data_IF_068624924435
#
_entry.id   IF_068624924435
#
_cell.length_a   1.000
_cell.length_b   1.000
_cell.length_c   1.000
_cell.angle_alpha   90.00
_cell.angle_beta   90.00
_cell.angle_gamma   90.00
#
_symmetry.space_group_name_H-M   'P 1'
#
loop_
_entity.id
_entity.type
_entity.pdbx_description
1 polymer ?
#
# COMPACT_ATOMS: atom_id res chain seq x y z
N UNK A 1 -61.70 -15.74 11.69
CA UNK A 1 -62.42 -14.23 11.78
C UNK A 1 -61.54 -13.67 10.20
N UNK A 2 -62.31 -13.46 9.30
CA UNK A 2 -63.70 -12.21 9.08
C UNK A 2 -63.66 -10.84 9.15
N UNK A 3 -63.77 -10.14 8.45
CA UNK A 3 -64.28 -10.62 7.11
C UNK A 3 -64.15 -8.99 6.53
N UNK A 4 -64.40 -9.04 4.78
CA UNK A 4 -65.04 -7.89 4.17
C UNK A 4 -65.06 -6.39 4.32
N UNK A 5 -65.20 -5.64 2.85
CA UNK A 5 -65.76 -5.63 2.10
C UNK A 5 -66.12 -4.35 1.86
N UNK A 6 -66.68 -3.51 0.71
CA UNK A 6 -66.28 -3.92 -1.23
C UNK A 6 -67.75 -3.07 -1.79
N UNK A 7 -67.26 -2.47 -2.91
CA UNK A 7 -68.47 -1.89 -3.70
C UNK A 7 -68.83 -0.65 -3.30
N UNK A 8 -69.18 0.36 -4.44
CA UNK A 8 -70.08 0.39 -5.36
C UNK A 8 -69.43 1.92 -6.06
N UNK A 9 -69.49 2.53 -7.39
CA UNK A 9 -70.26 1.71 -8.73
C UNK A 9 -70.33 3.01 -9.38
N UNK A 10 -70.09 3.07 -11.09
CA UNK A 10 -70.39 3.69 -12.05
C UNK A 10 -69.80 5.42 -12.29
N UNK A 11 -70.07 5.86 -13.36
CA UNK A 11 -69.61 5.23 -15.07
C UNK A 11 -69.38 6.91 -15.58
N UNK A 12 -69.42 7.50 -16.79
CA UNK A 12 -69.78 7.00 -17.71
C UNK A 12 -69.07 7.37 -19.50
N UNK A 13 -68.37 7.13 -20.19
CA UNK A 13 -68.37 7.39 -21.75
C UNK A 13 -68.37 8.71 -22.21
N UNK A 14 -67.30 7.91 -23.37
CA UNK A 14 -66.49 9.22 -24.59
C UNK A 14 -66.07 8.93 -25.56
N UNK A 15 -66.25 8.54 -26.44
CA UNK A 15 -65.34 8.06 -27.67
C UNK A 15 -65.91 8.31 -29.01
N UNK A 16 -65.18 8.99 -29.99
CA UNK A 16 -64.74 9.22 -31.03
C UNK A 16 -63.50 9.70 -31.36
N UNK A 17 -62.84 8.85 -32.54
CA UNK A 17 -62.46 8.35 -33.90
C UNK A 17 -62.76 8.74 -35.18
N UNK A 18 -61.95 9.32 -35.73
CA UNK A 18 -61.03 9.56 -37.49
C UNK A 18 -62.03 10.40 -38.36
N UNK A 19 -60.98 10.37 -39.71
CA UNK A 19 -60.93 11.02 -40.83
C UNK A 19 -59.48 11.66 -41.45
N UNK A 20 -58.69 11.17 -42.28
CA UNK A 20 -58.57 10.58 -43.29
C UNK A 20 -59.34 11.97 -44.53
N UNK A 21 -58.69 12.31 -45.86
CA UNK A 21 -57.41 12.23 -46.71
C UNK A 21 -57.79 12.66 -47.76
N UNK A 22 -56.61 12.81 -48.43
CA UNK A 22 -55.25 12.87 -49.69
C UNK A 22 -56.34 13.98 -50.22
N UNK A 23 -55.88 14.88 -51.54
CA UNK A 23 -55.06 14.50 -52.98
C UNK A 23 -54.68 15.70 -53.83
N UNK A 24 -53.84 15.57 -54.17
CA UNK A 24 -53.54 16.31 -56.11
C UNK A 24 -52.60 17.33 -55.88
N UNK A 25 -51.62 18.08 -56.14
CA UNK A 25 -51.18 17.86 -57.71
C UNK A 25 -51.12 19.07 -58.51
N UNK A 26 -49.95 19.68 -58.76
CA UNK A 26 -49.82 20.99 -59.95
C UNK A 26 -48.57 21.34 -60.49
N UNK A 27 -48.09 21.29 -61.72
CA UNK A 27 -46.72 22.06 -62.26
C UNK A 27 -46.75 23.30 -62.46
N UNK A 28 -45.77 24.25 -62.63
CA UNK A 28 -45.79 25.38 -63.62
C UNK A 28 -44.16 26.08 -63.59
N UNK A 29 -43.48 26.06 -64.48
CA UNK A 29 -42.36 27.25 -64.43
C UNK A 29 -43.14 28.60 -64.95
N UNK A 30 -42.65 29.83 -65.87
CA UNK A 30 -41.44 30.08 -65.84
C UNK A 30 -40.88 31.55 -65.87
N UNK A 31 -39.79 32.19 -64.99
CA UNK A 31 -39.39 33.28 -65.44
C UNK A 31 -37.77 33.24 -65.04
N UNK A 32 -37.16 34.06 -66.36
CA UNK A 32 -35.66 34.37 -66.38
C UNK A 32 -35.24 36.09 -65.97
N UNK A 33 -34.09 35.90 -65.13
CA UNK A 33 -33.11 37.19 -64.90
C UNK A 33 -31.52 37.17 -65.26
N UNK A 34 -30.75 37.78 -65.36
CA UNK A 34 -29.75 38.14 -66.21
C UNK A 34 -28.94 37.27 -64.95
N UNK A 35 -27.30 37.25 -65.49
CA UNK A 35 -26.28 36.38 -64.82
C UNK A 35 -25.23 37.53 -64.64
N UNK A 36 -25.03 37.16 -63.33
CA UNK A 36 -24.17 38.06 -62.26
C UNK A 36 -22.92 37.89 -62.10
N UNK A 37 -22.12 38.26 -61.85
CA UNK A 37 -20.28 38.28 -62.39
C UNK A 37 -19.31 37.59 -61.60
N UNK A 38 -20.41 36.38 -60.44
CA UNK A 38 -20.12 35.88 -59.48
C UNK A 38 -19.33 34.32 -60.09
N UNK A 39 -20.20 34.10 -60.99
CA UNK A 39 -19.43 32.48 -61.95
C UNK A 39 -18.27 32.70 -62.17
N UNK A 40 -16.92 33.70 -62.85
CA UNK A 40 -16.20 33.57 -63.26
C UNK A 40 -15.00 33.23 -62.12
N UNK A 41 -14.80 33.94 -60.99
CA UNK A 41 -14.22 33.40 -59.52
C UNK A 41 -13.90 31.87 -59.40
N UNK A 42 -15.16 31.23 -59.46
CA UNK A 42 -15.11 30.02 -59.42
C UNK A 42 -14.31 28.66 -59.94
N UNK A 43 -14.56 29.17 -61.02
CA UNK A 43 -13.87 28.07 -62.47
C UNK A 43 -11.77 27.99 -61.78
N UNK A 44 -11.63 29.10 -61.13
CA UNK A 44 -10.01 29.02 -61.26
C UNK A 44 -9.18 29.47 -60.17
N UNK A 45 -10.43 28.99 -58.88
CA UNK A 45 -10.02 28.49 -57.87
C UNK A 45 -10.31 26.61 -57.49
N UNK A 46 -10.90 25.61 -58.45
CA UNK A 46 -10.67 25.01 -58.55
C UNK A 46 -9.81 23.76 -58.98
N UNK A 47 -9.58 24.67 -60.50
CA UNK A 47 -8.11 23.89 -60.94
C UNK A 47 -7.17 24.36 -59.98
N UNK A 48 -6.85 24.86 -58.69
CA UNK A 48 -5.57 25.12 -58.26
C UNK A 48 -5.67 23.91 -56.79
N UNK A 49 -7.14 23.64 -56.61
CA UNK A 49 -7.15 22.42 -55.22
C UNK A 49 -7.04 21.17 -56.13
N UNK A 50 -7.19 20.40 -57.45
CA UNK A 50 -7.04 19.57 -58.07
C UNK A 50 -5.47 19.03 -58.22
N UNK A 51 -4.87 20.22 -58.74
CA UNK A 51 -3.14 20.02 -58.53
C UNK A 51 -2.50 19.60 -57.67
N UNK A 52 -3.05 19.44 -56.56
CA UNK A 52 -2.60 19.73 -54.91
C UNK A 52 -2.90 18.38 -54.28
N UNK A 53 -4.20 17.97 -55.03
CA UNK A 53 -4.77 16.83 -54.60
C UNK A 53 -3.94 15.52 -54.90
N UNK A 54 -3.67 15.39 -56.44
CA UNK A 54 -2.59 14.44 -56.82
C UNK A 54 -1.50 14.60 -56.28
N UNK A 55 -0.83 15.64 -55.69
CA UNK A 55 0.84 15.26 -55.43
C UNK A 55 0.99 14.90 -54.11
N UNK A 56 -0.22 14.91 -53.48
CA UNK A 56 -0.25 14.16 -51.87
C UNK A 56 -0.85 12.72 -51.79
N UNK A 57 -0.84 12.27 -53.10
CA UNK A 57 -1.48 10.28 -53.22
C UNK A 57 -0.28 9.94 -52.43
N UNK A 58 0.90 9.66 -52.84
CA UNK A 58 1.86 8.73 -52.75
C UNK A 58 2.48 8.59 -51.11
N UNK A 59 2.34 9.45 -50.33
CA UNK A 59 2.58 9.55 -49.04
C UNK A 59 1.42 9.15 -47.92
N UNK A 60 0.17 9.43 -48.44
CA UNK A 60 -1.12 8.30 -47.25
C UNK A 60 -0.61 6.64 -47.85
N UNK A 61 0.16 6.21 -48.37
CA UNK A 61 -0.05 5.17 -48.32
C UNK A 61 1.05 4.14 -47.23
N UNK A 62 1.94 4.82 -47.04
CA UNK A 62 3.24 4.94 -46.20
C UNK A 62 2.65 5.26 -44.43
N UNK A 63 2.09 6.22 -44.25
CA UNK A 63 1.18 6.39 -43.19
C UNK A 63 0.44 5.34 -42.51
N UNK A 64 0.02 3.99 -43.21
CA UNK A 64 -0.53 3.29 -42.66
C UNK A 64 0.12 1.88 -42.36
N UNK A 65 1.24 1.47 -42.47
CA UNK A 65 1.74 0.90 -42.01
C UNK A 65 3.01 0.68 -40.76
N UNK A 66 2.76 1.90 -40.41
CA UNK A 66 3.29 2.31 -39.13
C UNK A 66 5.03 2.82 -39.25
N UNK A 67 5.21 2.64 -40.21
CA UNK A 67 6.72 3.12 -40.63
C UNK A 67 7.03 4.85 -40.69
N UNK A 68 7.85 5.59 -39.76
CA UNK A 68 8.67 6.87 -39.68
C UNK A 68 8.99 6.93 -40.95
N UNK A 69 8.52 8.51 -40.82
CA UNK A 69 8.77 9.18 -42.13
C UNK A 69 9.86 10.30 -41.90
N UNK A 70 11.23 10.43 -42.17
CA UNK A 70 12.00 11.30 -42.33
C UNK A 70 11.66 12.51 -43.13
N UNK A 71 11.84 13.86 -43.25
CA UNK A 71 11.89 14.87 -44.05
C UNK A 71 13.37 15.61 -43.82
N UNK A 72 13.81 15.52 -45.20
CA UNK A 72 15.39 16.59 -45.52
C UNK A 72 14.87 18.06 -45.24
N UNK A 73 15.89 18.78 -45.43
CA UNK A 73 15.33 20.17 -45.58
C UNK A 73 15.01 20.79 -47.17
N UNK A 74 13.60 21.59 -46.48
CA UNK A 74 13.06 22.68 -47.74
C UNK A 74 13.61 24.01 -47.34
N UNK A 75 13.37 25.16 -48.44
CA UNK A 75 13.62 26.23 -48.01
C UNK A 75 12.67 26.89 -47.21
N UNK A 76 13.90 28.01 -46.34
CA UNK A 76 13.40 28.92 -45.37
C UNK A 76 12.35 29.61 -45.46
N UNK A 77 11.89 29.86 -45.30
CA UNK A 77 10.23 30.97 -45.00
C UNK A 77 9.87 31.15 -43.86
N UNK A 78 9.39 32.50 -44.06
CA UNK A 78 9.33 33.50 -42.39
C UNK A 78 7.84 32.19 -41.83
N UNK A 79 7.83 33.10 -39.95
CA UNK A 79 7.05 32.79 -39.32
C UNK A 79 5.54 32.59 -39.90
N UNK A 80 4.55 31.61 -39.64
CA UNK A 80 3.13 31.85 -39.65
C UNK A 80 2.29 30.86 -38.59
N UNK A 81 1.84 31.57 -37.88
CA UNK A 81 1.29 31.42 -36.22
C UNK A 81 0.62 29.79 -36.75
N UNK A 82 1.45 28.84 -35.70
CA UNK A 82 1.19 27.65 -36.11
C UNK A 82 -0.45 27.35 -35.13
N UNK A 83 -1.80 27.01 -35.68
CA UNK A 83 -2.93 26.94 -34.70
C UNK A 83 -2.75 26.12 -33.70
N UNK A 84 -3.29 26.14 -32.34
CA UNK A 84 -3.13 25.09 -31.29
C UNK A 84 -3.94 23.72 -31.89
N UNK A 85 -3.09 22.50 -32.15
CA UNK A 85 -3.47 21.25 -32.38
C UNK A 85 -4.72 20.86 -31.04
N UNK A 86 -6.15 20.63 -31.32
CA UNK A 86 -7.14 19.97 -30.80
C UNK A 86 -6.83 18.64 -29.92
N UNK A 87 -6.88 18.84 -28.56
CA UNK A 87 -6.75 18.09 -27.11
C UNK A 87 -7.31 16.65 -28.28
N UNK A 88 -6.31 15.73 -28.22
CA UNK A 88 -6.95 14.21 -28.31
C UNK A 88 -7.99 13.53 -27.78
N UNK A 89 -9.14 13.18 -28.00
CA UNK A 89 -10.19 12.89 -27.11
C UNK A 89 -9.89 11.28 -27.16
N UNK A 90 -9.15 10.38 -25.89
CA UNK A 90 -9.75 8.71 -26.02
C UNK A 90 -10.64 8.89 -25.33
N UNK A 91 -11.67 7.92 -26.32
CA UNK A 91 -12.50 7.51 -25.19
C UNK A 91 -11.88 6.44 -24.59
N UNK A 92 -12.94 6.56 -23.52
CA UNK A 92 -12.68 5.93 -22.01
C UNK A 92 -14.07 4.62 -22.12
N UNK A 93 -13.51 3.80 -22.10
CA UNK A 93 -14.76 3.00 -21.97
C UNK A 93 -14.87 2.53 -20.19
N UNK A 94 -15.71 3.43 -19.79
CA UNK A 94 -16.03 2.97 -18.03
C UNK A 94 -16.39 1.51 -17.99
N UNK A 95 -15.15 0.85 -17.73
CA UNK A 95 -15.21 -0.75 -16.98
C UNK A 95 -15.69 -0.43 -15.44
N UNK A 96 -16.41 -0.25 -15.36
CA UNK A 96 -17.40 -0.07 -14.18
C UNK A 96 -17.17 -1.53 -12.73
N UNK A 97 -16.10 -1.96 -12.39
CA UNK A 97 -16.20 -2.77 -11.52
C UNK A 97 -16.69 -1.94 -10.47
N UNK A 98 -17.58 -2.65 -9.32
CA UNK A 98 -18.09 -1.77 -8.58
C UNK A 98 -17.13 -1.77 -7.40
N UNK A 99 -16.51 0.30 -6.95
CA UNK A 99 -16.05 0.55 -6.22
C UNK A 99 -16.38 0.07 -4.74
N UNK A 100 -16.25 -0.80 -4.04
CA UNK A 100 -16.38 -1.03 -2.95
C UNK A 100 -16.36 0.00 -1.81
N UNK A 101 -16.78 0.49 -1.11
CA UNK A 101 -16.55 1.69 -0.62
C UNK A 101 -14.86 1.99 0.56
N UNK A 102 -14.25 2.99 0.05
CA UNK A 102 -12.86 3.23 0.74
C UNK A 102 -12.01 1.70 1.22
N UNK A 103 -11.66 1.20 0.55
CA UNK A 103 -10.67 0.61 0.53
C UNK A 103 -9.57 0.92 0.85
N UNK A 104 -8.47 1.08 2.43
CA UNK A 104 -7.61 1.61 2.70
C UNK A 104 -6.36 0.79 2.06
N UNK A 105 -5.39 1.56 1.35
CA UNK A 105 -4.25 1.09 0.73
C UNK A 105 -3.22 1.35 1.41
N UNK A 106 -3.06 0.46 2.79
CA UNK A 106 -1.54 0.40 3.03
C UNK A 106 -0.69 0.40 2.56
N UNK A 107 0.46 0.55 2.05
CA UNK A 107 1.83 -0.35 1.54
C UNK A 107 1.09 -0.04 -0.14
N UNK A 108 0.38 0.66 -0.77
CA UNK A 108 -0.42 0.35 -2.25
C UNK A 108 -0.94 -1.04 -2.00
N UNK A 109 -1.05 -1.62 -1.00
CA UNK A 109 -1.90 -2.86 -1.22
C UNK A 109 -2.79 -3.20 -1.99
N UNK A 110 -3.76 -3.87 -2.77
CA UNK A 110 -4.74 -4.30 -3.60
C UNK A 110 -4.90 -5.54 -3.14
N UNK A 111 -6.16 -5.62 -2.45
CA UNK A 111 -6.83 -7.04 -2.63
C UNK A 111 -7.07 -7.55 -3.83
N UNK A 112 -6.69 -8.59 -4.46
CA UNK A 112 -7.06 -9.11 -5.41
C UNK A 112 -8.17 -10.69 -4.96
N UNK A 113 -9.15 -10.35 -5.11
CA UNK A 113 -9.97 -11.64 -4.57
C UNK A 113 -10.00 -13.16 -5.44
N UNK A 114 -9.62 -13.64 -4.80
CA UNK A 114 -9.51 -15.37 -5.28
C UNK A 114 -10.64 -15.70 -6.72
N UNK A 115 -10.94 -14.74 -7.90
CA UNK A 115 -11.94 -15.75 -8.52
C UNK A 115 -11.28 -16.68 -9.43
N UNK A 116 -10.40 -17.38 -8.85
CA UNK A 116 -9.91 -18.74 -9.74
C UNK A 116 -9.63 -20.38 -8.66
N UNK A 117 -10.31 -20.79 -8.35
CA UNK A 117 -9.86 -21.55 -7.47
C UNK A 117 -8.33 -22.27 -8.01
N UNK A 118 -7.95 -23.03 -7.09
CA UNK A 118 -6.95 -24.48 -7.23
C UNK A 118 -7.55 -25.21 -8.30
N UNK A 119 -6.87 -26.05 -9.15
CA UNK A 119 -7.54 -27.02 -9.72
C UNK A 119 -8.46 -27.93 -9.55
N UNK A 120 -9.58 -28.33 -9.49
CA UNK A 120 -10.69 -29.39 -9.09
C UNK A 120 -10.31 -30.29 -8.39
N UNK A 121 -10.10 -31.00 -7.54
CA UNK A 121 -10.12 -32.30 -7.06
C UNK A 121 -10.67 -31.95 -5.23
N UNK A 122 -12.28 -32.39 -5.44
CA UNK A 122 -13.18 -32.72 -4.35
C UNK A 122 -12.95 -32.01 -2.92
N UNK A 123 -14.00 -30.68 -3.26
CA UNK A 123 -14.63 -30.19 -1.61
C UNK A 123 -15.86 -29.92 -1.78
N UNK A 124 -16.61 -30.71 -0.86
CA UNK A 124 -17.69 -30.75 -0.88
C UNK A 124 -17.91 -28.93 0.08
N UNK A 125 -18.97 -28.44 -0.70
CA UNK A 125 -19.59 -27.29 0.49
C UNK A 125 -18.70 -27.02 1.57
N UNK A 126 -18.28 -26.16 1.42
CA UNK A 126 -18.24 -25.12 3.29
C UNK A 126 -18.64 -23.94 2.87
N UNK A 127 -19.01 -23.35 4.05
CA UNK A 127 -20.07 -22.19 4.57
C UNK A 127 -18.93 -20.72 3.55
N UNK A 128 -19.81 -19.80 2.66
CA UNK A 128 -19.65 -18.63 1.82
C UNK A 128 -18.37 -17.95 3.24
N UNK A 129 -17.73 -17.72 2.36
CA UNK A 129 -16.91 -16.18 3.76
C UNK A 129 -15.41 -16.96 3.97
N UNK A 130 -15.06 -18.33 4.21
CA UNK A 130 -13.65 -19.11 4.88
C UNK A 130 -13.02 -19.29 3.88
N UNK A 131 -12.42 -18.94 2.52
CA UNK A 131 -11.46 -18.68 1.90
C UNK A 131 -10.29 -18.04 1.99
N UNK A 132 -8.94 -18.23 2.06
CA UNK A 132 -8.01 -18.08 1.51
C UNK A 132 -8.02 -16.73 1.12
N UNK A 133 -6.79 -15.70 1.54
CA UNK A 133 -6.62 -14.70 0.44
C UNK A 133 -5.42 -14.34 0.73
N UNK A 134 -5.25 -13.31 -0.83
CA UNK A 134 -4.13 -12.42 -1.25
C UNK A 134 -4.24 -11.64 -1.60
N UNK A 135 -3.38 -10.50 -0.94
CA UNK A 135 -3.34 -9.00 -1.11
C UNK A 135 -1.66 -8.67 -1.42
N UNK A 136 -1.98 -8.15 -2.72
CA UNK A 136 -0.47 -8.20 -3.13
C UNK A 136 -0.35 -6.53 -3.50
N UNK A 137 1.12 -6.13 -3.17
CA UNK A 137 1.10 -4.95 -3.75
C UNK A 137 2.80 -4.39 -4.15
N UNK A 138 3.14 -3.16 -4.48
CA UNK A 138 4.44 -3.03 -4.73
C UNK A 138 4.89 -2.05 -3.63
N UNK A 139 6.26 -2.31 -3.56
CA UNK A 139 6.97 -1.39 -2.19
C UNK A 139 8.64 -0.92 -3.69
N UNK A 140 8.31 0.15 -3.00
CA UNK A 140 9.90 1.07 -3.54
C UNK A 140 9.89 2.60 -3.26
N UNK A 141 11.26 3.27 -3.17
CA UNK A 141 11.48 4.25 -2.43
C UNK A 141 11.04 5.28 -3.43
N UNK A 142 10.66 5.27 -4.26
CA UNK A 142 10.06 6.39 -5.11
C UNK A 142 9.00 6.49 -4.28
N UNK A 143 8.18 5.77 -4.27
CA UNK A 143 5.88 5.57 -4.31
C UNK A 143 6.12 6.12 -2.27
N UNK A 144 7.51 5.23 -2.06
CA UNK A 144 7.02 5.39 -0.56
C UNK A 144 8.38 5.78 0.31
N UNK A 145 9.00 7.14 -0.32
CA UNK A 145 9.91 7.76 0.51
C UNK A 145 10.70 7.31 1.85
N UNK A 146 9.59 7.69 3.17
CA UNK A 146 9.45 7.76 4.10
C UNK A 146 10.09 6.67 4.76
N UNK A 147 10.18 5.68 4.03
CA UNK A 147 10.82 3.93 4.20
C UNK A 147 12.61 4.35 4.21
N UNK A 148 13.03 4.84 3.20
CA UNK A 148 14.52 5.67 3.45
C UNK A 148 14.82 5.68 4.32
N UNK A 149 13.95 6.80 5.27
CA UNK A 149 14.10 7.09 6.31
C UNK A 149 14.62 5.98 7.72
N UNK A 150 14.37 4.74 7.53
CA UNK A 150 14.67 3.46 8.36
C UNK A 150 15.55 2.64 8.27
N UNK A 151 17.18 3.02 8.43
CA UNK A 151 17.90 1.87 8.08
C UNK A 151 18.87 1.68 9.05
N UNK A 152 19.16 0.27 9.14
CA UNK A 152 19.95 -0.31 10.28
C UNK A 152 21.39 -0.87 9.71
N UNK A 153 22.49 -0.39 10.57
CA UNK A 153 23.95 -0.75 10.01
C UNK A 153 23.84 -0.59 8.07
N UNK A 154 23.73 0.87 7.80
CA UNK A 154 23.65 1.61 6.14
C UNK A 154 22.52 0.67 5.43
N UNK A 155 21.74 0.16 5.72
CA UNK A 155 21.29 -0.93 4.83
C UNK A 155 19.33 -0.44 5.31
N UNK A 156 18.83 -0.20 4.21
CA UNK A 156 17.41 0.35 4.57
C UNK A 156 16.67 -1.20 4.42
N UNK A 157 15.87 -0.88 5.27
CA UNK A 157 15.14 -2.23 5.88
C UNK A 157 13.61 -1.77 6.22
N UNK A 158 12.59 -2.75 6.04
CA UNK A 158 11.42 -2.27 6.17
C UNK A 158 11.08 -2.77 7.79
N UNK A 159 10.24 -1.54 8.31
CA UNK A 159 10.68 -1.89 9.92
C UNK A 159 9.89 -3.00 10.34
N UNK A 160 10.03 -3.14 11.92
CA UNK A 160 9.37 -4.68 12.38
C UNK A 160 7.69 -3.70 12.19
N UNK A 161 7.22 -2.87 12.18
CA UNK A 161 5.75 -2.45 12.47
C UNK A 161 5.11 -2.02 11.50
N UNK A 162 5.65 -2.09 10.30
CA UNK A 162 4.90 -2.22 8.66
C UNK A 162 4.22 -3.97 8.45
N UNK A 163 5.19 -4.80 8.85
CA UNK A 163 4.24 -6.20 9.26
C UNK A 163 3.87 -6.45 10.01
N UNK A 164 3.42 -5.26 11.07
CA UNK A 164 1.96 -5.68 11.86
C UNK A 164 0.90 -4.63 11.18
N UNK A 165 1.17 -3.42 10.67
CA UNK A 165 0.15 -2.63 9.77
C UNK A 165 -0.67 -3.54 8.62
N UNK A 166 0.37 -4.60 8.24
CA UNK A 166 0.24 -5.52 7.23
C UNK A 166 -0.81 -6.20 8.05
N UNK A 167 -0.46 -7.10 8.50
CA UNK A 167 -0.99 -7.79 9.24
C UNK A 167 -2.40 -7.46 10.13
N UNK A 168 -2.65 -6.42 10.73
CA UNK A 168 -3.79 -5.66 10.90
C UNK A 168 -4.76 -5.53 9.95
N UNK A 169 -3.83 -5.03 8.81
CA UNK A 169 -4.35 -4.76 7.31
C UNK A 169 -5.34 -5.96 7.00
N UNK A 170 -4.30 -7.64 6.65
CA UNK A 170 -5.46 -8.28 6.83
C UNK A 170 -6.15 -8.98 7.37
N UNK A 171 -6.45 -9.09 8.85
CA UNK A 171 -7.21 -9.14 9.95
C UNK A 171 -8.39 -8.90 9.71
N UNK A 172 -8.23 -7.02 9.43
CA UNK A 172 -9.85 -6.29 9.63
C UNK A 172 -10.78 -7.28 8.07
N UNK A 173 -9.66 -7.56 6.64
CA UNK A 173 -10.76 -8.36 6.04
C UNK A 173 -10.58 -9.39 6.07
N UNK A 174 -10.55 -10.29 7.08
CA UNK A 174 -10.65 -12.04 7.43
C UNK A 174 -11.90 -11.94 8.83
N UNK A 175 -11.94 -10.72 8.91
CA UNK A 175 -12.87 -10.41 10.28
C UNK A 175 -12.43 -11.21 11.79
N UNK A 176 -10.76 -10.79 11.36
CA UNK A 176 -10.21 -10.92 12.70
C UNK A 176 -9.90 -9.62 13.12
N UNK A 177 -9.69 -9.47 14.35
CA UNK A 177 -9.79 -7.65 15.02
C UNK A 177 -8.12 -7.61 15.68
N UNK A 178 -7.53 -8.91 15.66
CA UNK A 178 -5.50 -8.74 16.51
C UNK A 178 -5.01 -10.01 15.73
N UNK A 179 -3.98 -9.36 16.01
CA UNK A 179 -2.20 -10.36 16.10
C UNK A 179 -2.43 -11.25 16.98
N UNK A 180 -2.68 -12.62 17.09
CA UNK A 180 -1.99 -13.36 17.85
C UNK A 180 -0.97 -13.27 18.30
N UNK A 181 -0.12 -13.98 17.25
CA UNK A 181 1.49 -14.00 17.01
C UNK A 181 1.81 -13.53 15.89
N UNK A 182 2.82 -12.74 15.35
CA UNK A 182 3.73 -12.31 13.93
C UNK A 182 5.24 -12.48 14.48
N UNK A 183 5.69 -13.52 13.93
CA UNK A 183 7.44 -14.03 14.05
C UNK A 183 8.01 -13.30 12.50
N UNK A 184 8.86 -12.58 12.84
CA UNK A 184 9.51 -11.61 11.91
C UNK A 184 10.96 -12.93 11.17
N UNK A 185 10.87 -13.45 10.29
CA UNK A 185 12.03 -14.51 10.29
C UNK A 185 13.14 -14.20 8.75
N UNK A 186 13.14 -12.87 8.77
CA UNK A 186 14.29 -12.33 7.68
C UNK A 186 13.94 -10.94 7.30
N UNK A 187 14.83 -9.81 7.56
CA UNK A 187 14.79 -8.61 6.75
C UNK A 187 14.38 -8.56 5.78
N UNK A 188 13.26 -7.34 5.09
CA UNK A 188 12.94 -7.45 3.81
C UNK A 188 14.37 -6.08 3.35
N UNK A 189 15.00 -6.25 2.92
CA UNK A 189 16.15 -4.42 2.45
C UNK A 189 15.04 -3.87 1.16
N UNK A 190 14.83 -3.30 1.32
CA UNK A 190 14.06 -1.94 0.24
C UNK A 190 15.91 -1.48 -0.72
N UNK A 191 15.57 -1.89 -1.86
CA UNK A 191 16.54 -1.50 -2.75
C UNK A 191 16.44 -0.12 -3.16
N UNK A 192 17.64 0.63 -3.18
CA UNK A 192 17.60 2.29 -3.77
C UNK A 192 16.74 2.61 -4.95
N UNK A 193 16.75 1.53 -5.85
CA UNK A 193 16.13 1.42 -6.97
C UNK A 193 15.61 0.38 -7.18
N UNK A 194 14.46 0.34 -8.28
CA UNK A 194 13.44 -0.38 -8.62
C UNK A 194 12.37 -0.86 -7.60
N UNK A 195 11.69 -2.16 -7.95
CA UNK A 195 10.54 -2.35 -7.05
C UNK A 195 10.70 -3.86 -6.42
N UNK A 196 9.88 -4.40 -4.79
CA UNK A 196 9.70 -5.24 -4.81
C UNK A 196 8.12 -5.86 -4.77
N UNK A 197 7.71 -6.96 -5.86
CA UNK A 197 6.42 -7.52 -5.75
C UNK A 197 6.32 -8.05 -4.23
N UNK A 198 5.00 -7.78 -3.37
CA UNK A 198 4.70 -8.12 -2.09
C UNK A 198 3.42 -8.92 -1.87
N UNK A 199 3.64 -9.92 -1.16
CA UNK A 199 2.42 -10.63 -0.44
C UNK A 199 2.01 -10.85 0.80
N UNK A 200 0.88 -10.15 0.99
CA UNK A 200 -0.10 -11.25 2.34
C UNK A 200 -0.70 -11.70 2.17
N UNK A 201 -0.62 -13.38 2.67
CA UNK A 201 -1.55 -14.20 2.38
C UNK A 201 -2.04 -14.84 3.45
N UNK A 202 -3.55 -15.21 3.73
CA UNK A 202 -4.09 -15.55 4.92
C UNK A 202 -4.50 -16.94 4.48
N UNK A 203 -4.58 -17.72 5.19
CA UNK A 203 -5.56 -19.21 5.71
C UNK A 203 -6.92 -18.90 5.32
N UNK A 204 -7.68 -20.32 5.45
CA UNK A 204 -8.90 -20.02 5.46
C UNK A 204 -9.18 -19.50 6.97
N UNK A 205 -10.27 -18.81 7.19
CA UNK A 205 -10.90 -18.75 8.89
C UNK A 205 -11.43 -20.34 9.51
N UNK A 206 -10.91 -20.26 10.56
CA UNK A 206 -11.22 -21.43 10.91
C UNK A 206 -12.50 -21.76 12.20
N UNK A 207 -13.17 -22.43 12.76
CA UNK A 207 -14.40 -22.40 13.54
C UNK A 207 -14.32 -21.79 14.49
N UNK A 208 -12.93 -21.52 15.10
CA UNK A 208 -12.98 -21.07 16.46
C UNK A 208 -12.43 -18.88 16.01
N UNK A 209 -12.29 -19.28 14.74
CA UNK A 209 -12.03 -17.37 14.26
C UNK A 209 -10.52 -17.17 13.98
N UNK A 210 -9.80 -18.06 14.15
CA UNK A 210 -8.50 -18.02 13.70
C UNK A 210 -8.14 -18.36 12.43
N UNK A 211 -7.04 -17.63 11.76
CA UNK A 211 -6.55 -17.59 10.18
C UNK A 211 -4.80 -17.27 10.47
N UNK A 212 -4.22 -18.10 10.27
CA UNK A 212 -2.41 -17.86 9.50
C UNK A 212 -2.81 -17.18 8.62
N UNK A 213 -1.17 -15.80 8.82
CA UNK A 213 -0.77 -15.35 7.76
C UNK A 213 0.23 -15.19 7.20
N UNK A 214 1.28 -15.33 6.41
CA UNK A 214 2.35 -15.21 5.74
C UNK A 214 2.53 -14.15 5.06
N UNK A 215 3.77 -12.83 5.44
CA UNK A 215 4.25 -12.01 4.10
C UNK A 215 5.39 -12.31 3.58
N UNK A 216 5.58 -11.91 2.33
CA UNK A 216 6.92 -12.73 1.77
C UNK A 216 7.00 -11.05 0.62
N UNK A 217 7.72 -11.34 0.17
CA UNK A 217 8.18 -10.41 -0.64
C UNK A 217 9.47 -11.18 -2.14
N UNK A 218 9.47 -10.79 -3.11
CA UNK A 218 10.16 -10.81 -4.50
C UNK A 218 10.97 -9.11 -5.49
N UNK A 219 11.42 -9.55 -6.27
CA UNK A 219 12.44 -8.47 -6.84
C UNK A 219 11.26 -8.58 -8.00
N UNK A 220 10.53 -7.33 -8.34
CA UNK A 220 9.89 -7.16 -9.37
C UNK A 220 10.48 -6.78 -10.61
N UNK A 221 9.89 -7.96 -11.37
CA UNK A 221 10.72 -8.12 -12.92
C UNK A 221 10.91 -7.01 -13.59
N UNK A 222 11.69 -6.74 -14.77
CA UNK A 222 11.89 -6.36 -15.67
C UNK A 222 11.18 -6.60 -16.57
N UNK A 223 10.76 -6.58 -17.33
CA UNK A 223 10.29 -7.21 -18.72
C UNK A 223 11.40 -8.13 -19.29
N UNK A 224 10.60 -9.47 -19.50
CA UNK A 224 11.94 -10.56 -19.90
C UNK A 224 13.11 -11.03 -19.27
N UNK A 225 12.63 -10.90 -17.78
CA UNK A 225 13.79 -11.48 -16.63
C UNK A 225 13.15 -12.59 -16.12
N UNK A 226 13.33 -13.50 -15.61
CA UNK A 226 12.99 -15.18 -15.09
C UNK A 226 12.40 -14.34 -13.61
N UNK A 227 11.45 -14.90 -13.46
CA UNK A 227 10.57 -14.78 -12.12
C UNK A 227 11.48 -15.12 -10.62
N UNK A 228 12.00 -14.26 -9.84
CA UNK A 228 12.49 -14.37 -8.69
C UNK A 228 11.67 -15.17 -7.48
N UNK A 229 12.49 -16.24 -6.85
CA UNK A 229 11.81 -16.87 -5.84
C UNK A 229 11.76 -15.81 -5.10
N UNK A 230 10.33 -16.52 -4.44
CA UNK A 230 9.48 -15.72 -2.79
C UNK A 230 10.23 -16.00 -1.55
N UNK A 231 11.08 -14.98 -0.89
CA UNK A 231 11.50 -14.89 0.31
C UNK A 231 10.28 -14.60 1.14
N UNK A 232 10.48 -15.47 2.22
CA UNK A 232 8.89 -14.96 3.39
C UNK A 232 9.83 -14.24 4.65
N UNK A 233 9.39 -13.46 4.71
CA UNK A 233 9.67 -12.26 5.90
C UNK A 233 8.91 -12.48 7.10
N UNK A 234 7.53 -12.94 7.28
CA UNK A 234 7.26 -13.02 8.72
C UNK A 234 5.75 -13.97 8.51
N UNK A 235 5.76 -14.71 9.56
CA UNK A 235 4.34 -15.87 9.58
C UNK A 235 3.66 -15.65 11.13
N UNK A 236 2.53 -15.77 10.92
CA UNK A 236 1.91 -15.58 12.66
C UNK A 236 0.50 -16.50 12.50
N UNK A 237 0.10 -15.95 13.14
CA UNK A 237 -1.88 -16.10 13.32
C UNK A 237 -2.42 -14.71 13.76
N UNK A 238 -3.34 -14.77 12.91
CA UNK A 238 -4.89 -13.52 13.19
C UNK A 238 -6.21 -14.30 13.74
N UNK A 239 -6.44 -13.78 14.87
CA UNK A 239 -7.72 -13.90 15.98
C UNK A 239 -8.60 -13.29 15.97
N UNK A 240 -9.87 -13.41 16.22
CA UNK A 240 -10.57 -12.65 16.60
C UNK A 240 -10.59 -11.90 17.92
N UNK A 241 -11.63 -10.77 17.99
CA UNK A 241 -11.09 -9.91 19.47
C UNK A 241 -10.90 -10.92 20.52
N UNK A 242 -9.78 -10.46 21.55
CA UNK A 242 -9.88 -10.92 22.47
C UNK A 242 -10.66 -10.72 23.71
N UNK A 243 -10.98 -11.38 24.72
CA UNK A 243 -11.83 -10.80 25.88
C UNK A 243 -11.34 -9.15 26.31
N UNK A 244 -12.16 -8.14 26.32
CA UNK A 244 -11.94 -6.73 26.89
C UNK A 244 -11.14 -6.94 27.89
N UNK A 245 -9.51 -6.81 27.73
CA UNK A 245 -8.33 -6.42 29.11
C UNK A 245 -9.04 -5.28 29.14
N UNK A 246 -8.95 -5.12 30.98
CA UNK A 246 -9.78 -3.75 31.86
C UNK A 246 -8.92 -3.31 31.48
N UNK A 247 -9.16 -1.90 31.12
CA UNK A 247 -8.29 -1.13 30.65
C UNK A 247 -7.37 -0.32 31.35
N UNK A 248 -5.87 -0.13 31.00
CA UNK A 248 -5.47 0.47 32.03
C UNK A 248 -6.07 1.42 32.83
N UNK A 249 -5.56 1.46 34.27
CA UNK A 249 -6.19 3.02 35.22
C UNK A 249 -5.79 4.85 34.34
N UNK A 250 -5.07 4.12 33.55
CA UNK A 250 -3.78 5.54 33.06
C UNK A 250 -5.01 6.18 31.80
N UNK A 251 -5.64 5.34 31.58
CA UNK A 251 -6.43 6.00 29.99
C UNK A 251 -7.45 7.23 30.62
N UNK A 252 -7.94 7.08 31.92
CA UNK A 252 -8.59 8.18 33.01
C UNK A 252 -7.66 9.25 33.51
N UNK A 253 -6.10 8.96 33.67
CA UNK A 253 -5.17 9.33 34.51
C UNK A 253 -4.99 11.13 33.49
N UNK A 254 -4.56 11.73 34.57
CA UNK A 254 -3.42 13.33 33.77
C UNK A 254 -2.78 12.51 33.02
N UNK A 255 -1.70 13.66 32.56
CA UNK A 255 -0.89 13.03 31.33
C UNK A 255 0.15 14.57 31.59
N UNK A 256 1.66 14.00 31.52
CA UNK A 256 2.21 12.96 32.36
C UNK A 256 1.83 12.71 33.87
N UNK A 257 1.47 11.44 33.73
CA UNK A 257 1.02 10.99 35.54
C UNK A 257 1.85 12.31 36.56
N UNK A 258 0.93 12.09 37.73
CA UNK A 258 1.51 12.89 38.66
C UNK A 258 2.65 12.14 39.61
N UNK A 259 4.02 12.78 39.38
CA UNK A 259 5.03 12.36 40.72
C UNK A 259 5.70 11.81 38.97
N UNK A 260 5.69 11.29 38.03
CA UNK A 260 6.51 11.37 36.91
C UNK A 260 7.63 11.86 36.74
N UNK A 261 8.96 11.65 36.83
CA UNK A 261 10.33 12.60 36.35
C UNK A 261 10.54 12.31 34.59
N UNK A 262 11.03 13.92 34.37
CA UNK A 262 11.13 13.76 32.80
C UNK A 262 11.96 12.80 32.55
N UNK A 263 12.85 12.44 31.40
CA UNK A 263 13.77 11.70 30.95
C UNK A 263 14.25 12.09 29.39
N UNK A 264 15.44 12.54 29.57
CA UNK A 264 15.70 13.40 28.28
C UNK A 264 15.36 12.45 27.12
N UNK A 265 14.84 13.13 26.19
CA UNK A 265 15.18 12.37 24.76
C UNK A 265 16.63 13.04 23.95
N UNK A 266 17.47 14.22 24.82
CA UNK A 266 18.28 15.17 24.14
C UNK A 266 19.42 13.85 23.54
N UNK A 267 19.47 14.55 22.55
CA UNK A 267 20.56 13.00 21.24
C UNK A 267 20.46 12.05 21.32
N UNK A 268 19.02 11.37 21.28
CA UNK A 268 18.66 9.66 21.54
C UNK A 268 19.17 9.98 20.06
N UNK A 269 18.62 10.29 18.97
CA UNK A 269 19.05 9.60 17.71
C UNK A 269 20.16 9.82 17.10
N UNK A 270 21.07 10.58 18.00
CA UNK A 270 22.56 10.82 17.62
C UNK A 270 23.24 9.62 18.18
N UNK A 271 23.22 8.98 18.88
CA UNK A 271 23.33 8.01 19.85
C UNK A 271 23.07 6.75 19.69
N UNK A 272 21.74 6.41 18.74
CA UNK A 272 21.59 5.37 17.86
C UNK A 272 22.10 5.59 16.39
N UNK A 273 22.24 6.56 15.75
CA UNK A 273 23.22 6.22 14.14
C UNK A 273 24.62 6.20 14.73
N UNK A 274 25.13 6.80 15.54
CA UNK A 274 26.50 5.58 16.32
C UNK A 274 26.86 4.45 16.42
N UNK A 275 24.96 3.84 16.69
CA UNK A 275 24.98 2.63 16.66
C UNK A 275 25.00 1.46 15.58
N UNK A 276 24.25 2.49 14.52
CA UNK A 276 23.83 2.08 13.34
C UNK A 276 22.66 1.61 13.33
N UNK A 277 21.80 2.44 14.17
CA UNK A 277 20.12 2.62 14.09
C UNK A 277 19.88 4.22 13.69
N UNK A 278 19.96 4.39 12.15
CA UNK A 278 19.92 5.41 11.18
C UNK A 278 18.50 5.54 10.94
N UNK A 279 17.74 6.39 11.96
CA UNK A 279 16.71 7.17 11.49
C UNK A 279 16.94 8.33 11.08
N UNK A 280 16.07 8.67 9.99
CA UNK A 280 15.91 9.47 9.24
C UNK A 280 14.01 10.43 10.20
N UNK A 281 14.14 11.66 9.39
CA UNK A 281 12.71 12.64 9.76
C UNK A 281 11.59 11.82 10.00
N UNK A 282 10.93 11.03 9.25
CA UNK A 282 9.69 10.44 9.31
C UNK A 282 9.71 9.47 10.55
N UNK A 283 10.78 9.19 11.20
CA UNK A 283 11.18 7.90 12.65
C UNK A 283 11.80 8.57 13.55
N UNK A 284 12.01 9.89 13.51
CA UNK A 284 12.47 10.95 14.49
C UNK A 284 11.26 11.51 15.28
N UNK A 285 10.03 10.93 15.57
CA UNK A 285 8.80 10.98 16.07
C UNK A 285 8.55 11.01 17.51
N UNK A 286 9.57 10.84 18.57
CA UNK A 286 9.55 10.73 19.77
C UNK A 286 10.27 12.17 20.44
N UNK A 287 9.31 12.67 20.82
CA UNK A 287 9.65 14.47 21.15
C UNK A 287 10.13 14.59 23.02
N UNK A 288 9.06 14.08 23.67
CA UNK A 288 8.68 14.00 25.04
C UNK A 288 8.75 12.72 25.86
N UNK A 289 9.40 12.45 27.38
CA UNK A 289 9.55 11.23 28.05
C UNK A 289 9.66 11.84 29.75
N UNK A 290 9.13 10.62 30.24
CA UNK A 290 8.81 10.16 32.04
C UNK A 290 8.90 9.03 32.27
N UNK A 291 9.50 8.89 32.80
CA UNK A 291 9.54 7.87 33.86
C UNK A 291 8.53 7.61 35.24
N UNK A 292 7.93 6.58 35.84
CA UNK A 292 7.08 6.70 36.76
C UNK A 292 7.01 4.96 37.47
N UNK A 293 8.18 5.16 38.50
CA UNK A 293 8.48 3.34 38.80
C UNK A 293 8.64 3.10 37.39
N UNK A 294 8.43 1.24 37.16
CA UNK A 294 9.18 0.69 35.87
C UNK A 294 8.28 0.85 34.73
N UNK A 295 7.69 2.30 34.44
CA UNK A 295 7.11 2.81 33.31
C UNK A 295 7.68 3.86 32.77
N UNK A 296 7.72 3.62 31.20
CA UNK A 296 7.66 5.05 30.73
C UNK A 296 6.85 5.37 29.94
N UNK A 297 6.35 6.61 29.90
CA UNK A 297 5.36 7.59 29.14
C UNK A 297 6.43 8.68 28.46
N UNK A 298 5.80 8.41 26.94
CA UNK A 298 6.18 9.42 25.93
C UNK A 298 5.05 9.92 24.99
N UNK A 299 5.18 11.31 24.68
CA UNK A 299 4.62 11.71 23.62
C UNK A 299 5.24 11.63 21.85
N UNK A 300 4.58 10.98 21.28
CA UNK A 300 4.93 10.61 20.06
C UNK A 300 4.55 11.34 18.34
N UNK A 301 5.03 12.04 17.70
CA UNK A 301 4.08 12.61 16.63
C UNK A 301 5.01 12.05 15.09
N UNK A 302 3.99 12.09 13.99
CA UNK A 302 4.52 12.14 12.93
C UNK A 302 5.35 13.27 12.27
N UNK A 303 6.18 13.97 11.43
CA UNK A 303 6.31 14.59 10.94
C UNK A 303 5.15 15.15 9.84
N UNK A 304 5.21 16.18 9.52
CA UNK A 304 3.99 17.08 8.89
C UNK A 304 3.78 16.59 7.51
N UNK A 305 5.32 16.12 6.86
CA UNK A 305 5.09 16.02 5.43
C UNK A 305 4.54 14.31 5.16
N UNK A 306 4.28 13.52 6.46
CA UNK A 306 4.38 11.93 6.49
C UNK A 306 2.70 12.00 6.09
N UNK A 307 2.28 11.54 5.05
CA UNK A 307 0.49 11.12 5.45
C UNK A 307 0.25 9.46 5.85
N UNK A 308 -0.76 10.06 7.19
CA UNK A 308 -1.21 8.65 7.63
C UNK A 308 -2.61 8.09 7.20
N UNK A 309 -3.62 8.99 6.55
CA UNK A 309 -4.59 8.40 5.85
C UNK A 309 -5.53 7.32 5.74
N UNK A 310 -4.08 6.49 5.24
CA UNK A 310 -4.68 4.90 4.60
C UNK A 310 -4.02 4.06 5.47
N UNK A 311 -3.24 4.45 6.36
CA UNK A 311 -3.02 3.44 7.91
C UNK A 311 -3.72 3.41 8.92
N UNK A 312 -3.85 2.22 9.64
CA UNK A 312 -4.50 1.57 10.85
C UNK A 312 -3.76 2.65 11.87
N UNK A 313 -2.27 2.27 12.37
CA UNK A 313 -1.43 3.35 12.61
C UNK A 313 -0.75 3.30 11.56
N UNK A 314 -0.01 4.56 11.05
CA UNK A 314 1.57 4.29 10.06
C UNK A 314 2.65 4.02 11.21
N UNK A 315 3.34 2.80 10.03
CA UNK A 315 3.95 2.13 10.38
C UNK A 315 5.26 3.12 11.02
N UNK A 316 5.77 4.08 10.60
CA UNK A 316 6.94 5.03 11.25
C UNK A 316 6.30 5.81 13.01
N UNK A 317 5.37 5.90 13.09
CA UNK A 317 4.54 6.72 14.49
C UNK A 317 4.42 5.27 15.39
N UNK A 318 4.19 4.11 14.73
CA UNK A 318 4.47 2.78 15.81
C UNK A 318 6.20 2.50 16.15
N UNK A 319 7.02 2.90 14.97
CA UNK A 319 8.31 2.04 15.00
C UNK A 319 8.49 3.55 16.34
N UNK A 320 8.66 5.05 15.82
CA UNK A 320 8.97 6.01 17.02
C UNK A 320 8.32 5.53 18.10
N UNK A 321 7.34 4.83 18.82
CA UNK A 321 6.73 4.23 19.80
C UNK A 321 7.97 3.34 20.56
N UNK A 322 8.19 2.23 19.51
CA UNK A 322 9.49 2.08 20.50
C UNK A 322 10.90 2.41 20.51
N UNK A 323 10.76 3.49 19.88
CA UNK A 323 12.33 3.67 20.54
C UNK A 323 12.56 4.50 21.73
N UNK A 324 11.13 4.66 22.47
CA UNK A 324 10.84 4.82 24.08
C UNK A 324 12.02 3.90 24.64
N UNK A 325 12.01 2.58 24.14
CA UNK A 325 12.73 1.15 25.19
C UNK A 325 14.16 2.13 25.15
N UNK A 326 14.87 2.52 24.16
CA UNK A 326 16.01 3.32 24.05
C UNK A 326 16.41 4.32 25.47
N UNK A 327 15.57 4.87 26.00
CA UNK A 327 15.38 5.36 27.14
C UNK A 327 15.94 4.80 28.57
N UNK A 328 15.24 3.19 28.28
CA UNK A 328 15.39 2.46 29.34
C UNK A 328 16.27 2.20 29.58
N UNK A 329 17.69 2.19 31.32
CA UNK A 329 19.33 2.00 30.96
C UNK A 329 19.31 0.17 30.46
N UNK A 330 18.93 -0.84 30.99
CA UNK A 330 18.97 -2.05 30.36
C UNK A 330 18.80 -2.26 28.59
N UNK A 331 18.23 -1.10 28.02
CA UNK A 331 17.86 -0.99 26.41
C UNK A 331 19.12 -0.34 25.93
N UNK A 332 19.73 0.28 26.58
CA UNK A 332 20.93 1.49 25.61
C UNK A 332 21.72 0.55 25.46
N UNK A 333 21.84 1.55 24.25
CA UNK A 333 23.03 0.72 23.13
C UNK A 333 24.32 0.63 23.46
N UNK A 334 25.40 0.18 22.98
CA UNK A 334 26.54 -0.03 23.01
C UNK A 334 27.58 0.51 21.51
N UNK A 335 27.77 1.37 21.33
CA UNK A 335 28.37 1.88 19.97
C UNK A 335 29.29 1.27 19.70
N UNK A 336 29.71 0.37 20.59
CA UNK A 336 31.22 -1.00 20.35
C UNK A 336 30.66 -2.22 19.82
N UNK A 337 29.63 -2.49 20.09
CA UNK A 337 28.68 -3.71 20.05
C UNK A 337 28.16 -3.01 18.53
N UNK A 338 28.74 -3.93 17.33
CA UNK A 338 27.46 -4.46 16.15
C UNK A 338 25.85 -4.95 15.95
N UNK A 339 26.17 -5.63 17.04
CA UNK A 339 25.04 -6.56 17.00
C UNK A 339 23.41 -5.88 17.50
N UNK A 340 22.91 -5.16 16.73
CA UNK A 340 21.42 -4.45 17.13
C UNK A 340 20.42 -5.68 17.30
N UNK A 341 19.76 -5.42 18.24
CA UNK A 341 18.07 -5.92 19.14
C UNK A 341 17.46 -5.19 18.12
N UNK A 342 16.70 -6.18 17.05
CA UNK A 342 15.48 -5.44 16.18
C UNK A 342 14.26 -6.01 16.80
N UNK A 343 12.98 -5.73 16.34
CA UNK A 343 11.67 -6.63 16.74
C UNK A 343 11.72 -7.82 15.88
N UNK A 344 11.44 -8.77 16.38
CA UNK A 344 11.84 -10.28 16.17
C UNK A 344 10.13 -11.03 16.28
N UNK A 345 9.31 -10.88 17.40
CA UNK A 345 8.16 -11.45 17.55
C UNK A 345 7.27 -10.81 18.75
N UNK A 346 6.34 -10.55 18.09
CA UNK A 346 4.91 -9.56 18.22
C UNK A 346 3.80 -10.63 18.62
N UNK A 347 3.23 -10.20 20.31
CA UNK A 347 2.23 -11.13 20.63
C UNK A 347 1.05 -10.39 21.07
N UNK A 348 -0.20 -10.70 20.75
CA UNK A 348 -1.53 -9.81 20.98
C UNK A 348 -1.21 -8.40 20.97
N UNK A 349 -1.18 -8.05 19.30
CA UNK A 349 -1.63 -6.62 18.96
C UNK A 349 -2.75 -6.51 18.60
N UNK A 350 -3.76 -6.09 19.76
CA UNK A 350 -4.80 -5.64 19.05
C UNK A 350 -4.93 -4.00 19.10
N UNK A 351 -5.65 -3.63 17.66
CA UNK A 351 -6.25 -2.33 17.56
C UNK A 351 -7.49 -2.08 17.92
N UNK A 352 -7.65 -0.76 18.24
CA UNK A 352 -8.81 -0.25 18.77
C UNK A 352 -9.45 0.93 18.21
N UNK A 353 -10.69 0.15 17.40
CA UNK A 353 -11.16 1.32 16.46
C UNK A 353 -11.58 2.67 17.61
N UNK A 354 -10.59 4.31 17.22
CA UNK A 354 -10.83 5.13 17.93
C UNK A 354 -12.60 5.64 17.49
N UNK A 355 -12.93 6.73 18.49
CA UNK A 355 -14.38 7.17 17.92
C UNK A 355 -14.50 8.19 17.21
N UNK A 356 -13.51 8.78 16.46
CA UNK A 356 -12.59 9.63 15.72
C UNK A 356 -12.39 8.85 14.16
N UNK A 357 -12.75 9.14 13.14
CA UNK A 357 -12.31 8.66 11.67
C UNK A 357 -11.26 9.47 11.17
N UNK A 358 -10.54 10.27 12.04
CA UNK A 358 -9.23 11.45 11.70
C UNK A 358 -8.23 10.61 11.30
N UNK A 359 -7.46 10.31 10.73
CA UNK A 359 -5.71 10.04 10.69
C UNK A 359 -4.98 10.19 11.87
N UNK A 360 -4.64 9.46 12.33
CA UNK A 360 -3.73 9.53 13.70
C UNK A 360 -2.02 9.88 13.35
N UNK A 361 -2.09 11.46 13.89
CA UNK A 361 -0.74 11.88 13.33
C UNK A 361 0.42 12.14 14.81
N UNK A 362 -0.78 11.79 15.50
CA UNK A 362 -0.23 11.92 17.23
C UNK A 362 -0.36 11.15 18.26
N UNK A 363 0.42 10.46 19.08
CA UNK A 363 0.10 9.01 20.11
C UNK A 363 1.18 9.15 21.25
N UNK A 364 0.37 8.82 22.20
CA UNK A 364 0.95 8.49 23.48
C UNK A 364 1.00 7.25 23.91
N UNK A 365 2.36 7.22 24.63
CA UNK A 365 2.83 5.67 24.88
C UNK A 365 2.92 5.13 25.90
N UNK A 366 2.30 4.22 26.25
CA UNK A 366 2.31 3.81 28.11
C UNK A 366 3.24 2.55 28.12
N UNK A 367 4.57 2.52 28.18
CA UNK A 367 5.59 0.73 27.81
C UNK A 367 5.95 0.68 29.11
N UNK A 368 5.88 -0.31 29.40
CA UNK A 368 6.49 -1.19 30.16
C UNK A 368 7.91 -2.51 29.85
N UNK A 369 8.83 -2.26 30.71
CA UNK A 369 9.53 -3.52 30.11
C UNK A 369 10.08 -3.45 31.24
N UNK A 370 11.01 -5.25 30.61
CA UNK A 370 11.65 -6.24 31.67
C UNK A 370 12.44 -7.18 30.59
N UNK A 371 13.52 -7.91 31.56
CA UNK A 371 14.08 -8.94 30.66
C UNK A 371 13.55 -9.92 29.58
N UNK A 372 11.95 -10.52 29.64
CA UNK A 372 11.86 -10.88 28.64
C UNK A 372 10.75 -10.23 28.18
N UNK A 373 9.88 -9.11 28.60
CA UNK A 373 8.97 -8.69 28.49
C UNK A 373 8.51 -7.46 28.00
N UNK A 374 7.96 -7.09 27.22
CA UNK A 374 7.95 -5.88 26.72
C UNK A 374 6.61 -5.01 26.11
N UNK A 375 5.88 -4.82 27.01
CA UNK A 375 4.47 -4.15 26.74
C UNK A 375 4.16 -2.86 26.38
N UNK A 376 3.26 -2.33 25.25
CA UNK A 376 2.37 -1.03 24.67
C UNK A 376 1.28 -0.53 24.85
N UNK A 377 0.93 0.39 25.55
CA UNK A 377 -0.36 0.86 25.51
C UNK A 377 -0.53 1.92 24.34
N UNK A 378 -1.10 2.30 23.80
CA UNK A 378 -1.02 3.38 22.67
C UNK A 378 -2.56 4.23 22.48
N UNK A 379 -2.14 5.47 22.56
CA UNK A 379 -3.47 6.07 23.04
C UNK A 379 -2.84 7.61 22.19
N UNK A 380 -4.53 8.04 22.00
CA UNK A 380 -4.63 9.66 21.80
C UNK A 380 -4.38 10.24 22.28
N UNK A 381 -3.92 11.89 22.35
CA UNK A 381 -3.66 12.28 22.86
C UNK A 381 -5.04 13.10 24.07
N UNK A 382 -6.18 12.76 23.47
CA UNK A 382 -7.46 12.85 24.26
C UNK A 382 -7.78 11.57 24.89
N UNK A 383 -6.41 10.10 25.20
CA UNK A 383 -6.63 8.98 25.85
C UNK A 383 -7.25 8.08 25.26
N UNK A 384 -7.99 8.21 24.39
CA UNK A 384 -8.51 6.82 23.29
C UNK A 384 -7.58 6.15 23.36
N UNK A 385 -8.19 4.91 23.01
CA UNK A 385 -7.30 3.74 23.15
C UNK A 385 -6.89 3.38 21.21
N UNK A 386 -5.82 3.14 21.30
CA UNK A 386 -5.58 3.13 19.62
C UNK A 386 -5.38 1.64 19.25
N UNK A 387 -4.35 0.93 19.97
CA UNK A 387 -3.66 -0.54 20.06
C UNK A 387 -3.10 -0.45 21.22
N UNK A 388 -2.85 -2.52 21.81
CA UNK A 388 -2.67 -2.67 22.38
C UNK A 388 -1.32 -4.02 21.97
N UNK A 389 -0.18 -3.78 22.44
CA UNK A 389 0.83 -4.49 22.32
C UNK A 389 1.18 -5.62 23.41
N UNK A 390 0.81 -7.06 23.31
CA UNK A 390 0.83 -7.46 24.61
C UNK A 390 1.78 -7.92 25.39
N UNK A 391 2.93 -8.27 24.05
CA UNK A 391 4.35 -8.71 24.24
C UNK A 391 5.00 -8.44 22.89
N UNK A 392 6.13 -7.56 22.73
CA UNK A 392 7.09 -7.39 21.87
C UNK A 392 8.60 -8.21 22.64
N UNK A 393 9.10 -9.20 21.41
CA UNK A 393 10.24 -9.96 21.45
C UNK A 393 11.58 -9.05 20.71
N UNK A 394 12.48 -8.52 20.96
CA UNK A 394 13.48 -8.11 19.99
C UNK A 394 14.61 -9.28 20.04
N UNK A 395 15.11 -9.39 18.76
CA UNK A 395 16.51 -10.61 18.54
C UNK A 395 17.53 -9.45 17.97
N UNK A 396 18.75 -9.30 18.51
CA UNK A 396 20.00 -8.84 18.02
C UNK A 396 20.39 -9.31 16.51
N UNK A 397 20.23 -8.78 15.59
CA UNK A 397 20.62 -9.00 14.24
C UNK A 397 22.40 -8.62 14.28
N UNK A 398 22.81 -9.48 12.98
CA UNK A 398 24.56 -9.07 12.98
C UNK A 398 24.63 -8.38 11.54
N UNK A 399 25.60 -8.11 11.22
CA UNK A 399 26.16 -7.11 9.96
C UNK A 399 26.07 -8.29 8.71
N UNK A 400 26.62 -9.56 9.15
CA UNK A 400 26.76 -10.86 8.14
C UNK A 400 25.12 -11.30 8.12
N UNK A 401 24.38 -11.07 8.88
CA UNK A 401 23.17 -11.52 8.41
C UNK A 401 21.90 -10.90 7.53
N UNK A 402 22.56 -9.51 7.95
CA UNK A 402 21.68 -8.58 7.08
C UNK A 402 22.29 -8.10 5.38
N UNK A 403 23.77 -8.46 5.32
CA UNK A 403 24.18 -8.73 4.44
C UNK A 403 23.87 -9.91 3.38
N UNK A 404 23.49 -11.05 4.16
CA UNK A 404 22.99 -12.15 3.74
C UNK A 404 21.36 -11.91 3.10
N UNK A 405 20.62 -11.14 4.10
CA UNK A 405 19.42 -10.54 3.44
C UNK A 405 19.26 -10.02 2.06
N UNK A 406 20.73 -9.15 1.68
CA UNK A 406 21.03 -8.24 0.40
C UNK A 406 21.08 -8.78 -0.52
N UNK A 407 21.86 -10.22 -0.57
CA UNK A 407 22.38 -11.32 -1.55
C UNK A 407 21.18 -11.74 -2.13
N UNK A 408 19.97 -12.07 -1.05
CA UNK A 408 19.30 -13.30 -1.68
C UNK A 408 18.34 -12.02 -2.03
N UNK A 409 17.96 -10.82 -1.53
CA UNK A 409 16.92 -9.89 -2.26
C UNK A 409 17.70 -9.63 -3.18
N UNK A 410 18.34 -9.76 -4.08
CA UNK A 410 19.47 -9.19 -4.92
C UNK A 410 19.31 -10.19 -6.50
N UNK A 411 19.15 -11.51 -5.76
CA UNK A 411 19.15 -12.29 -6.50
C UNK A 411 20.88 -13.27 -7.55
N UNK A 412 21.36 -12.77 -6.63
CA UNK A 412 22.86 -12.83 -6.80
C UNK A 412 23.45 -14.14 -5.54
N UNK A 413 22.50 -14.92 -4.68
CA UNK A 413 22.57 -15.94 -4.14
C UNK A 413 22.67 -17.19 -5.33
N UNK A 414 23.59 -17.75 -5.95
CA UNK A 414 23.73 -19.16 -6.77
C UNK A 414 23.62 -19.84 -5.84
N UNK A 415 23.03 -21.44 -6.93
CA UNK A 415 21.65 -22.03 -6.59
C UNK A 415 22.66 -22.77 -5.47
N UNK A 416 23.34 -23.01 -4.47
CA UNK A 416 23.90 -23.49 -3.58
C UNK A 416 23.14 -23.49 -1.96
N UNK A 417 22.31 -22.22 -1.82
CA UNK A 417 21.71 -21.85 -0.54
C UNK A 417 20.53 -22.29 -0.25
N UNK A 418 20.02 -22.93 -1.19
CA UNK A 418 18.88 -23.86 -1.05
C UNK A 418 18.78 -25.16 -0.49
N UNK A 419 18.72 -25.40 1.23
CA UNK A 419 18.55 -26.38 1.94
C UNK A 419 17.91 -26.23 2.48
N UNK A 420 16.81 -27.14 2.95
CA UNK A 420 15.74 -27.21 3.85
C UNK A 420 16.42 -27.65 4.64
N UNK A 421 16.77 -26.78 6.06
CA UNK A 421 17.51 -26.83 7.57
C UNK A 421 16.81 -26.05 8.25
N UNK A 422 15.81 -26.29 9.38
CA UNK A 422 15.68 -25.39 10.30
C UNK A 422 16.68 -24.90 11.34
N UNK A 423 17.10 -23.75 11.42
CA UNK A 423 18.17 -22.72 12.38
C UNK A 423 18.55 -23.90 13.35
N UNK A 424 19.40 -24.71 13.72
CA UNK A 424 19.91 -25.13 14.70
C UNK A 424 21.27 -24.45 14.68
N UNK A 425 21.41 -23.89 16.20
CA UNK A 425 22.37 -23.57 16.72
C UNK A 425 23.35 -24.76 17.20
N UNK A 426 24.63 -24.31 16.63
CA UNK A 426 25.67 -25.32 17.06
C UNK A 426 26.87 -24.82 17.40
N UNK A 427 26.88 -24.12 18.91
CA UNK A 427 28.43 -24.17 19.25
C UNK A 427 29.19 -25.14 19.56
N UNK A 428 30.62 -24.92 18.83
CA UNK A 428 31.68 -26.04 18.70
C UNK A 428 32.81 -25.43 17.78
N UNK A 429 33.97 -25.00 18.70
CA UNK A 429 35.05 -24.40 18.15
C UNK A 429 35.83 -25.26 17.14
N UNK A 430 36.91 -24.63 16.44
CA UNK A 430 37.57 -25.48 15.44
C UNK A 430 37.28 -24.39 14.07
N UNK A 431 38.68 -23.53 13.82
CA UNK A 431 38.57 -22.69 13.13
C UNK A 431 39.58 -23.36 12.09
N UNK A 432 38.80 -22.62 10.95
CA UNK A 432 39.90 -22.78 9.58
C UNK A 432 39.07 -21.69 8.53
N UNK A 433 39.89 -20.58 8.11
CA UNK A 433 39.55 -19.66 7.53
C UNK A 433 39.14 -20.07 6.19
N UNK A 434 37.90 -19.42 5.40
CA UNK A 434 37.54 -19.59 4.13
C UNK A 434 37.66 -18.33 4.07
N UNK A 435 38.58 -17.22 3.28
CA UNK A 435 38.78 -16.76 2.09
C UNK A 435 38.47 -16.94 0.70
N UNK A 436 37.27 -16.77 -0.12
CA UNK A 436 36.68 -16.71 -0.90
C UNK A 436 35.17 -16.61 -1.97
N UNK A 437 34.62 -16.11 -2.40
CA UNK A 437 34.91 -14.75 -3.24
C UNK A 437 33.47 -14.41 -3.99
N UNK A 438 33.55 -12.69 -3.52
CA UNK A 438 32.36 -12.50 -4.30
C UNK A 438 32.93 -11.45 -5.63
N UNK A 439 32.11 -12.08 -6.89
CA UNK A 439 32.15 -11.37 -8.26
C UNK A 439 30.69 -11.07 -8.88
#
# INVERSE_FOLDING_TARGET
>A
MLACGGEFGEGVHGTAIAGDRQHGTGRGGISRTPPDRRRLRHRRTERRGKRIAEAARPLRGVHRSGARVETGPGPVAQDRHVPEAGRVVRQRSPHCGQQLPFQRQVLGLSLIPLSRPPPPDRLRSSREGRHARIFTGRLALDTHPWLADHAVLDTVILPGTAYVELALHAAHHTGCDRIEDLTLQAPLVLPEQGALDFQVVTGPVSDAGFCGVTIRSRRANADGAREAAWTQHATGNLGPAGEPQPQPAAYEAAWPPAGAQAVSTEGLYERLSRCGLDYGPAFQGLHTAWQHGDTLYAEISLTNDTNPTHYTLHPALLDAALHTLFLHPDHQLDPTNSNIPLPFAWNGVTHHTPTSNQPTHHLRVQLTTSTHHTALHLTTTTNQPLATITNLTTRTITPQQLQQATCCGSGLCGAGCGGAGGFRAACGGGGVECHRACC
#
